data_IF_387238786858
#
_entry.id   IF_387238786858
#
_cell.length_a   1.000
_cell.length_b   1.000
_cell.length_c   1.000
_cell.angle_alpha   90.00
_cell.angle_beta   90.00
_cell.angle_gamma   90.00
#
_symmetry.space_group_name_H-M   'P 1'
#
loop_
_entity.id
_entity.type
_entity.pdbx_description
1 polymer ?
#
# COMPACT_ATOMS: atom_id res chain seq x y z
N UNK A 1 -3.98 12.37 8.54
CA UNK A 1 -3.07 12.58 8.05
C UNK A 1 -2.91 11.34 7.13
N UNK A 2 -2.97 11.69 5.59
CA UNK A 2 -2.40 10.90 4.82
C UNK A 2 -0.91 10.49 4.76
N UNK A 3 -0.58 9.59 4.54
CA UNK A 3 0.98 8.87 4.22
C UNK A 3 0.71 7.71 3.27
N UNK A 4 1.56 8.46 2.19
CA UNK A 4 1.90 7.71 0.95
C UNK A 4 3.13 6.63 1.71
N UNK A 5 2.67 5.52 0.88
CA UNK A 5 3.68 4.51 1.05
C UNK A 5 3.92 3.58 -0.46
N UNK A 6 5.48 3.80 -1.01
CA UNK A 6 5.70 2.65 -1.68
C UNK A 6 5.53 1.68 -1.88
N UNK A 7 5.66 0.66 -2.65
CA UNK A 7 5.61 -0.72 -2.77
C UNK A 7 4.87 -1.42 -1.28
N UNK A 8 3.88 -0.48 -0.89
CA UNK A 8 2.96 -0.72 -0.01
C UNK A 8 1.94 -2.04 -0.13
N UNK A 9 1.64 -2.68 -1.07
CA UNK A 9 1.56 -4.13 -1.14
C UNK A 9 2.87 -5.07 -1.19
N UNK A 10 3.93 -5.06 -0.82
CA UNK A 10 5.56 -5.90 -0.71
C UNK A 10 5.09 -6.21 0.95
N UNK A 11 5.57 -7.36 1.39
CA UNK A 11 6.01 -7.53 2.57
C UNK A 11 5.81 -6.94 3.65
N UNK A 12 7.05 -5.69 3.36
CA UNK A 12 7.39 -4.78 4.63
C UNK A 12 6.19 -3.81 4.74
N UNK A 13 5.39 -3.38 3.26
CA UNK A 13 4.75 -2.37 2.79
C UNK A 13 3.66 -2.71 3.45
N UNK A 14 3.31 -4.03 3.44
CA UNK A 14 1.75 -4.31 3.89
C UNK A 14 1.68 -4.40 5.33
N UNK A 15 2.23 -4.64 6.12
CA UNK A 15 2.70 -5.36 7.77
C UNK A 15 2.93 -3.33 8.23
N UNK A 16 3.63 -2.64 7.56
CA UNK A 16 3.81 -1.11 7.55
C UNK A 16 2.10 -0.29 7.61
N UNK A 17 1.50 -0.58 6.92
CA UNK A 17 -0.11 -0.16 6.78
C UNK A 17 -0.68 -0.10 7.39
N UNK A 18 -0.45 -1.60 8.16
CA UNK A 18 -1.71 -2.19 9.15
C UNK A 18 -1.45 -1.22 10.50
N UNK A 19 -0.06 -0.61 10.51
CA UNK A 19 0.63 -0.28 11.77
C UNK A 19 -0.13 0.94 11.42
N UNK A 20 0.07 1.75 10.08
CA UNK A 20 -0.19 2.91 9.95
C UNK A 20 -2.08 3.28 10.66
N UNK A 21 -2.46 2.17 9.70
CA UNK A 21 -3.93 1.94 10.05
C UNK A 21 -4.57 2.17 11.79
N UNK A 22 -3.73 1.28 12.30
CA UNK A 22 -4.20 1.07 13.92
C UNK A 22 -3.51 2.55 14.34
N UNK A 23 -2.53 3.13 14.11
CA UNK A 23 -2.30 4.14 14.71
C UNK A 23 -3.50 5.79 14.46
N UNK A 24 -4.35 5.38 13.79
CA UNK A 24 -5.23 6.52 13.11
C UNK A 24 -4.62 7.22 12.11
N UNK A 25 -4.07 6.75 10.96
CA UNK A 25 -3.52 7.26 10.22
C UNK A 25 -4.23 6.71 8.75
N UNK A 26 -3.25 7.61 8.27
CA UNK A 26 -4.79 7.06 5.99
C UNK A 26 -3.22 6.98 5.25
N UNK A 27 -3.15 5.24 5.54
CA UNK A 27 -2.00 4.99 4.02
C UNK A 27 -2.74 4.69 2.74
N UNK A 28 -1.69 5.76 1.51
CA UNK A 28 -2.14 5.67 0.40
C UNK A 28 -1.00 5.00 -0.51
N UNK A 29 -1.54 3.81 -0.31
CA UNK A 29 -0.77 2.64 -1.36
C UNK A 29 -0.41 3.03 -2.84
N UNK A 30 0.93 2.82 -3.64
CA UNK A 30 1.51 3.18 -4.63
C UNK A 30 2.55 1.72 -4.96
N UNK A 31 1.73 1.01 -5.82
CA UNK A 31 2.76 -0.27 -5.57
C UNK A 31 2.66 -1.14 -7.52
N UNK A 32 3.67 -1.34 -7.86
CA UNK A 32 3.16 -2.02 -9.66
C UNK A 32 3.10 -3.24 -9.70
N UNK A 33 3.20 -3.99 -8.26
CA UNK A 33 2.86 -5.54 -8.20
C UNK A 33 3.91 -6.36 -9.03
N UNK A 34 5.55 -5.75 -9.18
CA UNK A 34 6.31 -6.39 -9.74
C UNK A 34 6.68 -7.45 -8.93
N UNK A 35 6.72 -7.54 -7.96
CA UNK A 35 7.05 -8.37 -6.76
C UNK A 35 6.07 -8.78 -5.59
N UNK A 36 4.77 -8.08 -5.86
CA UNK A 36 3.70 -7.96 -4.81
C UNK A 36 2.70 -8.81 -5.88
N UNK A 37 1.27 -9.26 -4.61
CA UNK A 37 0.08 -9.71 -4.91
C UNK A 37 -1.14 -8.83 -4.88
N UNK A 38 -1.53 -9.12 -5.46
CA UNK A 38 -3.02 -7.50 -5.41
C UNK A 38 -3.77 -7.82 -4.66
N UNK A 39 -3.51 -9.94 -4.17
CA UNK A 39 -4.99 -10.37 -3.37
C UNK A 39 -4.30 -9.52 -1.66
N UNK A 40 -3.03 -9.14 -1.52
CA UNK A 40 -2.77 -8.24 -0.43
C UNK A 40 -3.76 -6.99 0.14
N UNK A 41 -4.18 -6.54 -1.14
CA UNK A 41 -5.33 -5.03 -0.83
C UNK A 41 -6.32 -5.85 -0.44
N UNK A 42 -7.07 -6.77 -0.85
CA UNK A 42 -7.96 -7.40 -0.42
C UNK A 42 -7.75 -8.02 1.13
N UNK A 43 -6.55 -8.42 1.72
CA UNK A 43 -6.21 -8.29 3.08
C UNK A 43 -6.33 -7.54 3.76
N UNK A 44 -5.73 -6.53 3.01
CA UNK A 44 -5.85 -5.02 4.29
C UNK A 44 -7.09 -3.66 4.09
N UNK A 45 -8.01 -4.40 3.29
CA UNK A 45 -9.27 -3.86 3.44
C UNK A 45 -9.60 -4.58 4.28
N UNK A 46 -9.65 -5.64 5.02
CA UNK A 46 -10.44 -6.16 6.32
C UNK A 46 -9.76 -5.50 7.80
N UNK A 47 -8.93 -4.76 7.49
CA UNK A 47 -8.00 -4.16 8.88
C UNK A 47 -9.35 -2.79 8.94
N UNK A 48 -9.12 -2.36 10.09
CA UNK A 48 -10.52 -1.18 10.62
C UNK A 48 -9.55 -0.21 10.33
N UNK A 49 -10.31 0.60 9.33
CA UNK A 49 -9.66 2.02 8.99
C UNK A 49 -9.63 2.48 7.72
N UNK A 50 -9.12 3.56 7.42
CA UNK A 50 -9.46 3.96 5.65
C UNK A 50 -8.47 3.81 5.40
N UNK A 51 -8.56 3.04 4.29
CA UNK A 51 -6.80 2.81 3.28
C UNK A 51 -7.35 3.27 1.95
N UNK A 52 -6.80 4.51 1.79
CA UNK A 52 -6.70 4.76 -0.01
C UNK A 52 -5.42 4.03 -0.89
N UNK A 53 -5.90 3.25 -1.98
CA UNK A 53 -5.27 2.67 -3.37
C UNK A 53 -5.00 3.17 -4.43
N UNK A 54 -3.93 3.51 -5.26
CA UNK A 54 -3.77 3.97 -6.18
C UNK A 54 -2.91 2.58 -6.98
N UNK A 55 -3.11 2.25 -8.12
CA UNK A 55 -2.61 1.08 -8.94
C UNK A 55 -2.22 2.13 -10.15
N UNK A 56 -0.60 2.02 -10.58
CA UNK A 56 0.12 2.52 -11.74
C UNK A 56 0.59 3.83 -11.03
N UNK A 57 1.78 3.84 -10.92
CA UNK A 57 2.98 4.81 -11.39
C UNK A 57 4.27 3.61 -12.21
N UNK A 58 3.66 3.64 -13.53
CA UNK A 58 4.83 3.21 -14.26
C UNK A 58 6.10 4.72 -14.36
N UNK A 59 6.97 4.37 -13.15
CA UNK A 59 8.44 5.11 -13.42
C UNK A 59 9.00 4.06 -14.64
N UNK A 60 8.94 4.21 -15.50
CA UNK A 60 9.70 3.87 -16.69
C UNK A 60 10.74 4.49 -16.53
N UNK A 61 12.00 4.46 -15.63
CA UNK A 61 13.22 5.33 -16.11
C UNK A 61 13.72 4.05 -17.26
N UNK A 62 13.66 4.06 -18.15
CA UNK A 62 14.15 3.94 -19.57
C UNK A 62 15.63 3.92 -18.96
N UNK A 63 16.54 2.94 -18.92
CA UNK A 63 17.99 2.82 -19.43
C UNK A 63 18.15 2.31 -20.40
#
# INVERSE_FOLDING_TARGET
MNILLTDGAGYIGSHTCVALIQAGFTPVIVDDFSNSDPAVLLRLKKSPGKLLFVSRVMLQTQL
#
